data_IF_365717648801
#
_entry.id   IF_365717648801
#
_cell.length_a   1.000
_cell.length_b   1.000
_cell.length_c   1.000
_cell.angle_alpha   90.00
_cell.angle_beta   90.00
_cell.angle_gamma   90.00
#
_symmetry.space_group_name_H-M   'P 1'
#
loop_
_entity.id
_entity.type
_entity.pdbx_description
1 polymer ?
#
# COMPACT_ATOMS: atom_id res chain seq x y z
N UNK A 1 18.05 -34.99 -27.89
CA UNK A 1 18.08 -34.37 -26.58
C UNK A 1 17.70 -33.01 -26.82
N UNK A 2 15.67 -32.79 -26.74
CA UNK A 2 15.53 -31.10 -27.29
C UNK A 2 16.10 -30.48 -25.96
N UNK A 3 16.98 -29.63 -26.83
CA UNK A 3 18.08 -28.23 -25.64
C UNK A 3 16.85 -27.48 -25.33
N UNK A 4 15.69 -27.05 -25.94
CA UNK A 4 15.12 -26.15 -25.64
C UNK A 4 13.93 -26.06 -24.29
N UNK A 5 13.65 -27.27 -24.05
CA UNK A 5 13.19 -27.51 -22.65
C UNK A 5 13.78 -27.36 -21.50
N UNK A 6 15.10 -27.88 -22.15
CA UNK A 6 16.33 -27.95 -20.44
C UNK A 6 16.54 -26.17 -20.42
N UNK A 7 17.07 -25.62 -21.60
CA UNK A 7 17.22 -23.81 -21.74
C UNK A 7 16.08 -23.02 -20.70
N UNK A 8 14.51 -23.62 -21.49
CA UNK A 8 13.70 -22.72 -20.49
C UNK A 8 13.57 -23.18 -18.87
N UNK A 9 13.44 -24.36 -18.63
CA UNK A 9 13.78 -24.53 -17.20
C UNK A 9 14.42 -24.29 -16.70
N UNK A 10 16.05 -24.00 -16.64
CA UNK A 10 17.17 -23.35 -16.09
C UNK A 10 17.33 -22.15 -16.40
N UNK A 11 16.56 -20.93 -17.23
CA UNK A 11 16.15 -19.81 -17.42
C UNK A 11 14.95 -19.54 -16.10
N UNK A 12 13.50 -20.32 -15.85
CA UNK A 12 13.29 -20.28 -14.75
C UNK A 12 13.35 -20.31 -13.78
N UNK A 13 14.41 -21.16 -13.36
CA UNK A 13 14.92 -21.58 -12.10
C UNK A 13 15.88 -20.14 -11.62
N UNK A 14 16.70 -20.02 -12.51
CA UNK A 14 17.32 -18.38 -12.43
C UNK A 14 16.49 -17.59 -12.37
N UNK A 15 15.60 -16.80 -12.80
CA UNK A 15 14.45 -16.13 -12.90
C UNK A 15 13.93 -15.84 -11.63
N UNK A 16 13.50 -17.33 -10.83
CA UNK A 16 12.72 -17.13 -9.71
C UNK A 16 13.97 -16.85 -8.62
N UNK A 17 15.25 -17.20 -8.66
CA UNK A 17 15.93 -17.11 -8.02
C UNK A 17 16.32 -15.26 -7.84
N UNK A 18 16.97 -14.81 -8.81
CA UNK A 18 16.67 -13.35 -8.97
C UNK A 18 15.78 -12.44 -8.06
N UNK A 19 14.43 -13.11 -8.74
CA UNK A 19 13.33 -12.24 -8.29
C UNK A 19 12.96 -12.51 -6.54
N UNK A 20 13.27 -13.93 -6.21
CA UNK A 20 13.29 -14.11 -4.49
C UNK A 20 14.34 -12.67 -3.98
N UNK A 21 15.62 -12.66 -4.99
CA UNK A 21 16.83 -11.29 -4.03
C UNK A 21 16.14 -10.07 -4.29
N UNK A 22 14.96 -9.44 -5.64
CA UNK A 22 14.70 -8.39 -5.54
C UNK A 22 13.50 -8.72 -4.54
N UNK A 23 12.74 -9.17 -4.19
CA UNK A 23 11.86 -9.26 -2.82
C UNK A 23 12.30 -9.03 -2.28
N UNK A 24 13.40 -9.89 -1.36
CA UNK A 24 14.30 -9.52 0.04
C UNK A 24 14.52 -8.32 0.41
N UNK A 25 15.21 -7.24 -1.03
CA UNK A 25 15.38 -5.81 -0.93
C UNK A 25 14.50 -4.65 -0.79
N UNK A 26 13.06 -5.25 -0.86
CA UNK A 26 12.21 -4.37 -1.14
C UNK A 26 11.92 -3.63 0.64
N UNK A 27 11.74 -2.54 0.91
CA UNK A 27 11.80 -1.84 1.72
C UNK A 27 10.24 -2.22 2.47
N UNK A 28 10.11 -2.14 3.65
CA UNK A 28 9.01 -2.45 4.58
C UNK A 28 8.79 -1.21 5.40
N UNK A 29 9.75 -0.72 5.97
CA UNK A 29 9.25 0.53 7.04
C UNK A 29 10.52 1.03 6.74
N UNK A 30 11.07 2.66 7.57
CA UNK A 30 11.70 3.25 7.69
C UNK A 30 13.33 2.51 8.31
N UNK A 31 13.46 1.11 8.80
CA UNK A 31 14.37 0.48 9.26
C UNK A 31 14.28 -0.83 8.74
N UNK A 32 13.41 -1.39 8.17
CA UNK A 32 13.60 -2.60 7.74
C UNK A 32 13.06 -2.98 6.27
N UNK A 33 13.81 -4.19 5.88
CA UNK A 33 13.67 -4.54 4.42
C UNK A 33 12.82 -6.29 4.70
N UNK A 34 12.45 -6.81 4.09
CA UNK A 34 11.82 -8.09 4.06
C UNK A 34 12.70 -9.29 4.54
N UNK A 35 13.87 -8.74 4.19
CA UNK A 35 15.01 -9.67 4.32
C UNK A 35 15.49 -10.30 6.06
N UNK A 36 15.00 -8.75 6.63
CA UNK A 36 15.27 -8.84 7.96
C UNK A 36 13.88 -9.44 8.39
N UNK A 37 12.51 -9.07 8.05
CA UNK A 37 11.67 -10.33 8.94
C UNK A 37 11.81 -11.92 8.24
N UNK A 38 12.50 -12.28 7.16
CA UNK A 38 12.68 -13.49 7.06
C UNK A 38 13.85 -13.92 7.82
N UNK A 39 14.89 -13.32 8.42
CA UNK A 39 16.04 -13.59 9.21
C UNK A 39 15.31 -13.93 10.72
N UNK A 40 14.58 -12.63 11.37
CA UNK A 40 13.64 -12.88 12.11
C UNK A 40 13.20 -13.71 12.87
N UNK A 41 12.19 -14.66 11.84
CA UNK A 41 10.91 -15.46 11.67
C UNK A 41 11.07 -16.35 10.66
N UNK A 42 11.01 -17.55 11.26
CA UNK A 42 11.24 -18.87 10.16
C UNK A 42 9.88 -18.93 9.30
N UNK A 43 8.76 -18.79 10.20
CA UNK A 43 7.32 -18.64 9.39
C UNK A 43 7.21 -17.45 8.53
N UNK A 44 7.87 -16.29 8.66
CA UNK A 44 8.17 -15.60 7.17
C UNK A 44 8.69 -15.82 6.64
N UNK A 45 9.73 -16.31 6.48
CA UNK A 45 10.75 -16.73 5.79
C UNK A 45 10.14 -18.30 5.00
N UNK A 46 9.54 -19.09 5.40
CA UNK A 46 9.10 -19.96 4.81
C UNK A 46 7.74 -19.59 3.72
N UNK A 47 7.05 -18.16 4.00
CA UNK A 47 5.72 -17.89 3.58
C UNK A 47 6.82 -17.36 2.43
N UNK A 48 7.36 -16.44 2.44
CA UNK A 48 8.09 -15.58 1.44
C UNK A 48 8.65 -16.02 0.43
N UNK A 49 9.21 -17.89 0.66
CA UNK A 49 9.67 -18.52 -0.30
C UNK A 49 8.60 -19.17 -0.99
N UNK A 50 7.86 -19.34 -0.47
CA UNK A 50 6.03 -20.03 -1.14
C UNK A 50 5.39 -19.14 -2.37
N UNK A 51 5.69 -17.94 -1.36
CA UNK A 51 4.92 -16.69 -2.04
C UNK A 51 5.47 -16.66 -3.38
N UNK A 52 6.78 -16.35 -3.48
CA UNK A 52 7.44 -15.84 -5.17
C UNK A 52 7.56 -17.87 -5.78
N UNK A 53 7.18 -19.03 -5.45
CA UNK A 53 7.13 -19.98 -6.41
C UNK A 53 5.84 -20.43 -6.57
N UNK A 54 5.22 -19.90 -5.74
CA UNK A 54 3.51 -19.54 -6.39
C UNK A 54 3.08 -18.73 -7.24
N UNK A 55 3.17 -17.13 -6.66
CA UNK A 55 2.56 -16.14 -6.91
C UNK A 55 3.21 -15.65 -7.94
N UNK A 56 4.57 -15.83 -8.10
CA UNK A 56 5.12 -15.71 -9.91
C UNK A 56 4.59 -15.69 -10.84
N UNK A 57 4.18 -14.84 -11.77
CA UNK A 57 3.70 -15.03 -13.04
C UNK A 57 4.58 -14.82 -14.47
N UNK A 58 4.65 -15.38 -15.37
CA UNK A 58 5.23 -15.03 -16.38
C UNK A 58 4.60 -14.29 -16.90
N UNK A 59 5.65 -12.51 -17.33
CA UNK A 59 5.00 -11.65 -18.12
C UNK A 59 5.52 -11.78 -19.75
N UNK A 60 6.61 -12.39 -20.00
CA UNK A 60 7.11 -12.54 -21.06
C UNK A 60 8.19 -13.78 -21.47
N UNK A 61 8.26 -14.77 -22.53
CA UNK A 61 9.04 -15.89 -22.53
C UNK A 61 9.13 -15.70 -24.02
N UNK A 62 10.49 -15.98 -24.34
CA UNK A 62 10.54 -15.97 -25.79
C UNK A 62 12.27 -16.57 -25.91
N UNK A 63 12.40 -17.87 -26.86
CA UNK A 63 13.74 -18.03 -27.69
C UNK A 63 14.60 -17.46 -28.21
N UNK A 64 15.95 -17.08 -28.30
CA UNK A 64 16.45 -16.15 -28.91
C UNK A 64 17.28 -17.25 -30.09
N UNK A 65 17.52 -16.58 -31.29
CA UNK A 65 18.27 -17.32 -32.23
C UNK A 65 19.55 -17.92 -31.93
N UNK A 66 19.98 -17.39 -30.51
CA UNK A 66 21.67 -18.18 -30.53
C UNK A 66 21.19 -19.89 -29.17
N UNK A 67 19.80 -20.04 -29.54
CA UNK A 67 19.03 -21.23 -28.45
C UNK A 67 19.27 -21.02 -27.24
N UNK A 68 19.10 -19.66 -26.79
CA UNK A 68 19.10 -19.34 -25.35
C UNK A 68 17.38 -19.19 -24.91
N UNK A 69 17.18 -18.77 -23.76
CA UNK A 69 15.79 -18.32 -23.87
C UNK A 69 15.60 -17.54 -22.83
N UNK A 70 15.20 -16.75 -22.86
CA UNK A 70 14.96 -15.43 -21.88
C UNK A 70 13.34 -15.14 -21.26
N UNK A 71 13.11 -15.38 -19.46
CA UNK A 71 11.57 -15.23 -18.97
C UNK A 71 11.48 -14.18 -18.49
N UNK A 72 10.87 -12.85 -18.12
CA UNK A 72 10.51 -12.51 -17.40
C UNK A 72 9.28 -13.00 -16.52
N UNK A 73 9.55 -12.56 -15.20
CA UNK A 73 8.66 -12.38 -13.76
C UNK A 73 8.61 -11.37 -13.75
N UNK A 74 7.03 -11.60 -12.49
CA UNK A 74 6.47 -10.41 -12.23
C UNK A 74 5.46 -10.84 -10.80
N UNK A 75 5.45 -10.36 -9.47
CA UNK A 75 4.62 -10.68 -8.65
C UNK A 75 4.04 -9.65 -8.21
N UNK A 76 2.72 -9.79 -7.80
CA UNK A 76 1.84 -8.35 -7.06
C UNK A 76 2.48 -8.30 -5.82
N UNK A 77 2.73 -6.90 -5.80
CA UNK A 77 3.65 -6.60 -4.26
C UNK A 77 2.55 -6.20 -3.08
N UNK A 78 1.18 -5.61 -3.81
CA UNK A 78 -0.30 -5.94 -3.08
C UNK A 78 -0.80 -7.39 -2.90
N UNK A 79 -2.03 -7.59 -1.58
CA UNK A 79 -2.38 -9.11 -1.77
C UNK A 79 -1.44 -9.79 -0.61
N UNK A 80 -1.04 -11.21 -1.19
CA UNK A 80 -0.42 -12.15 -0.42
C UNK A 80 1.26 -11.73 0.03
N UNK A 81 2.09 -11.00 -0.11
CA UNK A 81 2.83 -10.47 0.20
C UNK A 81 3.11 -9.34 1.16
N UNK A 82 1.86 -8.18 0.83
CA UNK A 82 1.70 -7.64 1.79
C UNK A 82 0.55 -8.03 3.29
N UNK A 83 0.16 -8.96 3.20
CA UNK A 83 -0.47 -9.78 4.43
C UNK A 83 0.71 -11.07 5.15
N UNK A 84 1.77 -11.08 4.29
CA UNK A 84 2.48 -11.83 5.11
C UNK A 84 3.50 -10.99 5.94
N UNK A 85 3.94 -9.68 5.56
CA UNK A 85 4.86 -8.59 6.47
C UNK A 85 4.10 -8.18 7.06
N UNK A 86 3.12 -7.19 6.81
CA UNK A 86 2.83 -6.76 7.54
C UNK A 86 1.72 -6.76 8.43
N UNK A 87 2.24 -6.59 9.96
CA UNK A 87 2.01 -7.48 11.51
C UNK A 87 0.67 -7.50 11.34
N UNK A 88 -0.05 -8.59 12.02
CA UNK A 88 -1.38 -8.95 12.76
C UNK A 88 -2.14 -7.87 13.35
N UNK A 89 -1.00 -6.90 13.92
CA UNK A 89 -0.95 -6.38 15.20
C UNK A 89 -2.64 -5.54 14.84
N UNK A 90 -3.73 -5.13 14.09
CA UNK A 90 -4.42 -4.38 14.21
C UNK A 90 -5.64 -4.42 15.29
N UNK A 91 -5.22 -5.21 16.02
CA UNK A 91 -5.98 -5.30 17.31
C UNK A 91 -5.00 -5.77 18.48
N UNK A 92 -5.39 -4.47 19.92
CA UNK A 92 -4.69 -4.16 21.07
C UNK A 92 -4.44 -2.86 21.25
N UNK A 93 -5.38 -2.03 20.97
CA UNK A 93 -5.13 -0.97 21.65
C UNK A 93 -6.19 -1.37 23.26
N UNK A 94 -5.31 -1.45 24.24
CA UNK A 94 -5.39 -1.60 25.37
C UNK A 94 -6.78 -1.37 26.08
N UNK A 95 -7.20 -2.75 26.78
CA UNK A 95 -8.44 -2.47 27.74
C UNK A 95 -8.89 -1.28 28.11
N UNK A 96 -9.21 -0.13 27.67
CA UNK A 96 -9.94 0.79 28.21
C UNK A 96 -11.95 -0.08 27.93
N UNK A 97 -12.34 -0.70 28.83
CA UNK A 97 -13.16 -0.92 29.54
C UNK A 97 -14.49 0.36 28.86
N UNK A 98 -15.22 0.27 28.22
CA UNK A 98 -16.30 0.74 27.99
C UNK A 98 -17.36 0.07 27.51
N UNK A 99 -19.03 0.20 28.65
CA UNK A 99 -19.91 -0.26 28.92
C UNK A 99 -20.87 -0.82 28.09
N UNK A 100 -21.35 -1.97 27.51
CA UNK A 100 -22.51 -2.32 26.66
C UNK A 100 -23.53 -1.34 26.19
N UNK A 101 -24.35 -1.14 25.32
CA UNK A 101 -25.79 -0.71 25.47
C UNK A 101 -26.12 -0.94 24.02
N UNK A 102 -26.42 -2.13 23.49
CA UNK A 102 -27.70 -2.64 23.05
C UNK A 102 -28.16 -1.77 21.75
N UNK A 103 -28.27 -2.91 21.17
CA UNK A 103 -28.71 -2.68 19.58
C UNK A 103 -30.80 -2.65 20.05
N UNK A 104 -31.72 -2.42 19.02
CA UNK A 104 -32.29 -3.08 18.31
C UNK A 104 -32.62 -2.81 17.26
N UNK A 105 -32.65 -3.93 16.14
CA UNK A 105 -33.13 -3.76 15.09
C UNK A 105 -34.66 -4.37 15.04
N UNK A 106 -35.37 -3.84 14.06
CA UNK A 106 -36.56 -4.02 13.09
C UNK A 106 -36.69 -2.79 12.55
N UNK A 107 -37.26 -2.91 10.83
CA UNK A 107 -37.92 -3.80 10.45
C UNK A 107 -37.84 -3.89 8.86
N UNK A 108 -37.94 -5.30 8.22
CA UNK A 108 -38.40 -5.14 6.52
C UNK A 108 -38.79 -4.84 5.97
N UNK A 109 -38.00 -5.10 4.57
CA UNK A 109 -38.61 -5.56 3.39
C UNK A 109 -39.00 -4.31 2.06
N UNK A 110 -37.96 -5.23 0.70
CA UNK A 110 -37.93 -4.96 -0.62
C UNK A 110 -38.51 -4.27 -1.55
N UNK A 111 -38.07 -4.29 -2.82
CA UNK A 111 -38.49 -3.51 -3.93
C UNK A 111 -39.21 -3.44 -4.64
N UNK A 112 -39.71 -3.01 -5.97
CA UNK A 112 -38.98 -2.82 -7.13
C UNK A 112 -39.12 -1.51 -7.89
N UNK A 113 -38.18 -1.32 -9.09
CA UNK A 113 -38.50 -0.98 -10.48
C UNK A 113 -37.83 0.38 -10.69
N UNK A 114 -36.71 1.15 -11.87
CA UNK A 114 -37.24 1.78 -13.10
C UNK A 114 -37.45 3.69 -12.96
N UNK A 115 -36.11 3.59 -13.50
CA UNK A 115 -36.08 4.66 -14.67
C UNK A 115 -36.97 6.51 -13.93
N UNK A 116 -36.20 7.30 -13.74
CA UNK A 116 -35.70 8.71 -14.68
C UNK A 116 -35.10 10.00 -14.32
N UNK A 117 -34.53 10.59 -14.78
CA UNK A 117 -33.42 11.42 -14.98
C UNK A 117 -34.10 12.82 -13.54
N UNK A 118 -32.60 13.23 -13.50
CA UNK A 118 -32.35 14.42 -13.06
C UNK A 118 -32.56 15.67 -11.45
N UNK A 119 -31.68 15.75 -10.67
CA UNK A 119 -30.74 16.91 -11.27
C UNK A 119 -29.30 16.31 -10.83
N UNK A 120 -28.53 16.76 -11.03
CA UNK A 120 -26.98 16.82 -10.41
C UNK A 120 -26.83 17.91 -9.75
N UNK A 121 -27.00 17.05 -8.53
CA UNK A 121 -26.54 17.88 -6.94
C UNK A 121 -24.83 18.57 -7.24
N UNK A 122 -24.81 19.79 -7.43
CA UNK A 122 -23.43 20.14 -7.04
C UNK A 122 -22.82 19.48 -5.51
N UNK A 123 -21.74 19.29 -6.08
CA UNK A 123 -21.64 18.53 -4.02
C UNK A 123 -20.70 19.65 -3.90
N UNK A 124 -21.11 21.08 -3.28
CA UNK A 124 -21.45 21.68 -2.10
C UNK A 124 -20.94 20.48 -1.15
N UNK A 125 -19.81 20.06 -0.86
CA UNK A 125 -19.38 19.70 0.92
C UNK A 125 -18.05 19.56 0.54
N UNK A 126 -16.72 20.46 1.23
CA UNK A 126 -16.04 20.67 1.76
C UNK A 126 -14.79 19.35 2.20
N UNK A 127 -15.36 17.76 1.62
CA UNK A 127 -15.10 16.80 2.38
C UNK A 127 -13.91 16.40 1.01
N UNK A 128 -12.82 16.12 1.84
CA UNK A 128 -11.80 15.26 0.93
C UNK A 128 -12.04 14.08 0.64
N UNK A 129 -11.39 13.61 -0.56
CA UNK A 129 -11.78 12.20 -1.43
C UNK A 129 -10.63 11.53 -0.94
N UNK A 130 -9.17 12.01 -0.35
CA UNK A 130 -8.30 11.43 -0.06
C UNK A 130 -7.10 12.04 0.22
N UNK A 131 -6.11 11.89 0.49
CA UNK A 131 -4.68 12.46 0.33
C UNK A 131 -3.41 12.67 -0.33
N UNK A 132 -3.14 13.49 -0.43
CA UNK A 132 -2.11 13.85 -1.70
C UNK A 132 -0.81 14.31 -0.71
N UNK A 133 0.77 13.39 -0.70
CA UNK A 133 1.40 14.02 0.19
C UNK A 133 2.89 14.47 -1.23
N UNK A 134 2.82 15.50 -1.35
CA UNK A 134 3.89 16.11 -2.59
C UNK A 134 5.55 15.97 -1.19
N UNK A 135 6.22 14.45 -1.67
CA UNK A 135 7.73 14.43 -0.94
C UNK A 135 8.69 14.66 -2.37
N UNK A 136 8.36 15.39 -3.44
CA UNK A 136 9.31 15.65 -4.72
C UNK A 136 10.86 16.58 -4.21
N UNK A 137 11.97 16.63 -4.60
CA UNK A 137 13.26 17.01 -4.11
C UNK A 137 13.74 17.18 -2.60
N UNK A 138 13.12 15.95 -1.97
CA UNK A 138 13.42 15.35 -0.77
C UNK A 138 14.42 13.80 -0.48
N UNK A 139 14.62 13.52 -2.03
CA UNK A 139 15.08 11.94 -2.09
C UNK A 139 14.69 11.18 -1.22
N UNK A 140 13.36 11.31 -0.99
CA UNK A 140 12.20 10.49 -0.59
C UNK A 140 12.51 8.87 -1.34
N UNK A 141 12.22 7.91 -0.29
CA UNK A 141 12.26 6.23 -1.06
C UNK A 141 10.94 5.64 -0.83
N UNK A 142 10.31 5.18 -1.31
CA UNK A 142 9.42 3.94 -1.64
C UNK A 142 9.49 2.70 -0.62
N UNK A 143 8.61 2.85 0.05
CA UNK A 143 8.27 1.15 1.23
C UNK A 143 6.95 0.96 1.38
N UNK A 144 6.71 -0.53 1.45
CA UNK A 144 5.41 -1.15 1.50
C UNK A 144 4.31 -0.72 2.98
N UNK A 145 5.14 0.28 3.85
CA UNK A 145 4.63 0.96 4.99
C UNK A 145 5.29 1.96 5.57
N UNK A 146 4.83 3.23 4.91
CA UNK A 146 5.82 4.68 5.15
C UNK A 146 4.74 5.34 6.14
N UNK A 147 5.48 5.90 6.86
CA UNK A 147 4.68 6.90 8.49
C UNK A 147 4.79 8.07 7.59
N UNK A 148 4.05 8.81 7.91
CA UNK A 148 3.71 10.30 7.87
C UNK A 148 3.53 10.40 9.60
N UNK A 149 4.58 11.79 9.95
CA UNK A 149 4.67 12.09 11.09
C UNK A 149 4.51 13.70 11.13
N UNK A 150 4.13 14.43 12.19
CA UNK A 150 4.04 15.98 12.45
C UNK A 150 5.64 16.31 12.85
N UNK A 151 5.85 17.94 13.08
CA UNK A 151 6.89 18.18 12.86
C UNK A 151 7.46 17.86 14.79
N UNK A 152 6.67 17.74 15.40
CA UNK A 152 6.81 17.29 16.90
C UNK A 152 7.21 15.26 16.97
N UNK A 153 6.97 14.81 15.95
CA UNK A 153 7.25 13.29 15.73
C UNK A 153 6.14 12.56 16.36
N UNK A 154 5.13 12.82 16.00
CA UNK A 154 3.64 12.27 16.24
C UNK A 154 3.11 11.37 15.29
N UNK A 155 2.94 10.44 15.31
CA UNK A 155 1.95 9.45 13.87
C UNK A 155 1.03 10.58 13.55
N UNK A 156 1.23 10.69 12.55
CA UNK A 156 -0.26 11.01 12.05
C UNK A 156 -0.66 9.97 10.64
N UNK A 157 -0.20 9.13 10.20
CA UNK A 157 -0.52 8.18 9.32
C UNK A 157 0.22 7.00 9.28
N UNK A 158 0.11 5.88 9.11
CA UNK A 158 1.06 4.48 9.50
C UNK A 158 0.26 3.44 9.61
N UNK A 159 1.47 1.98 9.78
CA UNK A 159 0.23 0.90 9.72
C UNK A 159 -0.97 0.53 10.80
N UNK A 160 -0.61 1.40 12.08
CA UNK A 160 -1.41 0.98 12.86
C UNK A 160 -2.27 1.88 12.94
N UNK A 161 -2.68 2.50 12.10
CA UNK A 161 -3.93 3.50 12.03
C UNK A 161 -4.68 3.15 10.60
N UNK A 162 -4.30 2.10 9.99
CA UNK A 162 -4.89 1.32 8.64
C UNK A 162 -5.58 0.20 8.95
N UNK A 163 -6.67 0.34 7.81
CA UNK A 163 -7.53 -0.83 8.13
C UNK A 163 -6.90 -2.15 7.28
N UNK A 164 -6.82 -3.21 8.00
CA UNK A 164 -5.68 -4.60 7.21
C UNK A 164 -6.05 -4.84 5.83
N UNK A 165 -7.62 -5.03 5.56
CA UNK A 165 -8.12 -5.55 4.39
C UNK A 165 -7.84 -4.69 3.09
N UNK A 166 -8.05 -3.26 3.86
CA UNK A 166 -7.59 -2.52 2.42
C UNK A 166 -6.39 -2.07 2.48
N UNK A 167 -5.19 -2.23 3.21
CA UNK A 167 -3.75 -2.61 3.05
C UNK A 167 -3.26 -3.28 2.64
N UNK A 168 -4.28 -4.52 2.30
CA UNK A 168 -3.79 -5.95 2.01
C UNK A 168 -4.06 -6.02 -0.01
N UNK A 169 -5.75 -5.28 -0.22
CA UNK A 169 -6.20 -5.35 -0.94
C UNK A 169 -5.16 -4.50 -1.81
N UNK A 170 -4.77 -3.10 -1.85
CA UNK A 170 -4.31 -1.85 -2.20
C UNK A 170 -2.93 -1.40 -1.97
N UNK A 171 -2.68 -1.67 -0.76
CA UNK A 171 -1.57 -0.99 -0.41
C UNK A 171 -1.83 -0.26 0.35
N UNK A 172 -0.97 0.62 1.92
CA UNK A 172 -0.93 1.40 2.53
C UNK A 172 -1.42 2.80 1.54
N UNK A 173 -0.23 2.71 0.87
CA UNK A 173 -0.21 4.20 -0.21
C UNK A 173 0.51 3.27 -1.22
N UNK A 174 0.12 4.82 -2.36
CA UNK A 174 0.25 4.54 -4.07
C UNK A 174 1.52 5.64 -4.46
N UNK A 175 2.24 5.14 -4.89
CA UNK A 175 3.66 5.96 -5.09
C UNK A 175 3.11 6.80 -6.81
N UNK A 176 3.74 7.67 -7.16
CA UNK A 176 3.39 8.83 -8.29
C UNK A 176 4.48 9.81 -8.49
N UNK A 177 4.84 9.68 -9.34
CA UNK A 177 6.10 11.04 -9.93
C UNK A 177 5.75 12.47 -10.33
N UNK A 178 3.92 12.46 -10.33
CA UNK A 178 3.85 13.89 -10.12
C UNK A 178 2.08 14.00 -9.73
N UNK A 179 2.26 15.38 -9.23
CA UNK A 179 1.06 15.85 -8.34
C UNK A 179 -0.48 15.70 -9.78
N UNK A 180 -0.24 15.40 -11.11
CA UNK A 180 -1.45 15.73 -11.73
C UNK A 180 -1.78 14.36 -11.64
N UNK A 181 -0.71 13.40 -12.17
CA UNK A 181 -1.10 11.73 -11.79
C UNK A 181 -1.82 11.32 -10.71
N UNK A 182 -1.16 11.83 -9.51
CA UNK A 182 -1.83 12.19 -8.08
C UNK A 182 -3.69 11.94 -8.00
N UNK A 183 -3.66 13.53 -8.52
CA UNK A 183 -4.89 13.92 -8.60
C UNK A 183 -5.74 13.44 -9.44
N UNK A 184 -5.32 12.46 -10.63
CA UNK A 184 -6.67 11.85 -11.17
C UNK A 184 -6.52 10.50 -10.75
N UNK A 185 -5.84 9.75 -9.99
CA UNK A 185 -5.80 8.47 -9.52
C UNK A 185 -7.04 8.20 -9.05
N UNK A 186 -7.69 7.07 -8.98
CA UNK A 186 -9.10 6.76 -8.51
C UNK A 186 -9.12 6.62 -7.41
N UNK A 187 -7.97 6.53 -6.55
CA UNK A 187 -7.85 6.30 -5.20
C UNK A 187 -8.21 7.69 -4.30
N UNK A 188 -7.89 8.44 -4.86
CA UNK A 188 -8.24 9.84 -4.10
C UNK A 188 -9.09 11.03 -5.15
N UNK A 189 -8.94 10.29 -6.15
CA UNK A 189 -10.23 11.06 -7.43
C UNK A 189 -11.48 12.05 -6.71
N UNK A 190 -11.61 13.03 -7.51
CA UNK A 190 -13.20 14.40 -7.27
C UNK A 190 -11.90 15.56 -6.26
N UNK A 191 -11.82 15.31 -4.59
CA UNK A 191 -11.09 16.33 -4.13
C UNK A 191 -10.11 15.86 -3.23
N UNK A 192 -8.95 15.76 -3.92
CA UNK A 192 -8.10 15.43 -2.85
C UNK A 192 -7.56 16.50 -1.92
N UNK A 193 -7.22 16.64 -0.66
CA UNK A 193 -6.56 17.18 0.08
C UNK A 193 -4.50 17.14 -0.26
N UNK A 194 -4.46 18.34 -0.89
CA UNK A 194 -3.14 18.07 -1.09
C UNK A 194 -2.08 18.73 -0.31
N UNK A 195 -0.88 18.16 0.74
CA UNK A 195 -0.04 18.78 1.53
C UNK A 195 1.33 18.33 1.16
N UNK A 196 2.03 19.14 1.38
CA UNK A 196 3.75 19.48 0.93
C UNK A 196 4.14 19.03 2.38
N UNK A 197 5.56 17.67 2.25
CA UNK A 197 6.36 17.15 3.06
C UNK A 197 7.16 18.10 3.34
N UNK A 198 7.55 18.72 4.67
CA UNK A 198 8.51 19.51 4.92
C UNK A 198 9.89 18.68 5.47
N UNK A 199 10.12 17.58 6.01
CA UNK A 199 10.56 16.52 6.38
C UNK A 199 11.19 15.02 5.42
N UNK A 200 11.83 14.18 4.99
CA UNK A 200 12.01 13.04 5.10
C UNK A 200 12.71 12.94 6.43
N UNK A 201 12.06 11.80 7.24
CA UNK A 201 12.48 11.67 8.46
C UNK A 201 14.22 10.56 8.15
N UNK A 202 15.18 10.83 9.30
CA UNK A 202 16.58 10.71 9.05
C UNK A 202 17.15 9.22 9.04
N UNK A 203 16.12 8.65 9.27
CA UNK A 203 16.14 6.82 9.03
C UNK A 203 15.73 6.47 7.59
N UNK A 204 16.13 5.76 7.14
CA UNK A 204 15.66 4.83 5.73
C UNK A 204 15.24 5.66 4.56
N UNK A 205 14.55 7.11 4.76
CA UNK A 205 13.89 8.13 4.01
C UNK A 205 13.09 8.25 3.55
N UNK A 206 11.95 7.11 3.99
CA UNK A 206 10.69 6.41 3.63
C UNK A 206 9.48 7.18 4.39
N UNK A 207 10.38 7.49 5.85
CA UNK A 207 8.77 8.24 6.61
C UNK A 207 8.83 9.59 6.01
N UNK A 208 7.97 10.53 6.21
CA UNK A 208 7.66 11.53 5.97
C UNK A 208 7.07 12.67 6.75
N UNK A 209 7.50 13.76 7.15
CA UNK A 209 7.42 14.80 8.22
C UNK A 209 6.65 16.03 7.76
N UNK A 210 4.92 16.30 7.53
CA UNK A 210 4.19 17.44 7.48
C UNK A 210 4.26 18.52 8.47
N UNK A 211 3.86 19.42 8.05
CA UNK A 211 3.75 21.02 8.95
C UNK A 211 2.94 20.28 10.02
N UNK A 212 2.98 21.04 11.55
CA UNK A 212 1.74 21.01 12.30
C UNK A 212 0.19 20.92 12.06
N UNK A 213 0.11 22.26 11.39
CA UNK A 213 -1.08 22.80 10.53
C UNK A 213 -1.81 21.75 9.50
N UNK A 214 -1.05 21.46 9.07
CA UNK A 214 -1.48 19.98 8.19
C UNK A 214 -2.04 18.65 8.69
N UNK A 215 -0.85 18.60 9.66
CA UNK A 215 -1.21 17.37 10.56
C UNK A 215 -2.52 17.33 11.62
N UNK A 216 -2.78 18.25 11.71
CA UNK A 216 -3.96 19.21 12.75
C UNK A 216 -5.39 18.97 12.00
N UNK A 217 -5.48 19.49 10.54
CA UNK A 217 -6.29 19.01 9.74
C UNK A 217 -6.68 17.51 9.36
N UNK A 218 -5.80 16.41 9.11
CA UNK A 218 -5.69 15.24 9.36
C UNK A 218 -6.62 14.97 10.41
N UNK A 219 -5.96 15.10 11.44
CA UNK A 219 -6.46 14.42 13.20
C UNK A 219 -7.72 15.07 13.48
N UNK A 220 -8.15 16.15 12.99
CA UNK A 220 -9.21 16.97 13.68
C UNK A 220 -10.51 16.86 12.96
N UNK A 221 -10.56 15.93 12.05
CA UNK A 221 -11.43 15.62 10.91
C UNK A 221 -11.54 14.09 10.85
N UNK A 222 -13.02 13.76 11.23
CA UNK A 222 -13.47 12.08 11.44
C UNK A 222 -12.97 11.72 9.84
N UNK A 223 -13.57 12.08 9.00
CA UNK A 223 -13.52 12.33 7.77
C UNK A 223 -12.37 11.66 7.10
N UNK A 224 -11.23 12.66 7.43
CA UNK A 224 -9.94 12.02 7.25
C UNK A 224 -9.67 11.19 7.75
N UNK A 225 -9.90 11.00 8.84
CA UNK A 225 -9.61 9.31 9.76
C UNK A 225 -10.05 8.18 9.26
N UNK A 226 -10.86 8.80 8.24
CA UNK A 226 -12.20 7.22 7.74
C UNK A 226 -10.70 6.96 6.40
N UNK A 227 -10.43 7.87 5.99
CA UNK A 227 -9.94 8.19 4.46
C UNK A 227 -8.25 7.45 4.62
N UNK A 228 -7.80 7.74 6.05
CA UNK A 228 -6.29 6.95 6.49
C UNK A 228 -6.76 5.18 6.52
N UNK A 229 -7.79 5.51 7.30
CA UNK A 229 -8.50 3.74 7.59
C UNK A 229 -8.75 2.83 6.25
N UNK A 230 -9.13 4.11 5.35
CA UNK A 230 -9.30 3.39 3.85
C UNK A 230 -8.22 3.29 3.01
N UNK A 231 -6.83 4.09 3.65
CA UNK A 231 -5.28 3.84 2.94
C UNK A 231 -5.83 4.62 1.23
N UNK A 232 -6.32 5.67 1.60
CA UNK A 232 -6.39 6.67 0.60
C UNK A 232 -5.66 7.79 0.66
N UNK A 233 -4.24 7.30 0.57
CA UNK A 233 -2.99 8.33 0.46
C UNK A 233 -2.37 7.82 -0.63
N UNK A 234 -1.94 9.12 -1.59
CA UNK A 234 -0.75 8.91 -2.56
C UNK A 234 0.12 10.00 -1.81
N UNK A 235 1.42 9.26 -2.26
CA UNK A 235 2.67 9.94 -1.70
C UNK A 235 3.25 10.60 -3.28
N UNK A 236 3.57 11.55 -4.04
CA UNK A 236 4.77 12.33 -4.76
C UNK A 236 5.68 12.11 -4.78
N UNK A 237 6.57 11.07 -5.35
CA UNK A 237 8.13 11.18 -5.20
C UNK A 237 8.58 11.67 -6.84
N UNK A 238 9.87 12.08 -6.55
CA UNK A 238 11.21 12.11 -7.73
C UNK A 238 11.01 10.77 -8.64
#
# INVERSE_FOLDING_TARGET
INARPVALRAAKEKALGDLMEIVKDIQVDSTRKIKDFMMERQDINAQILDFVQRDAMVSDQQYLPDGTAEIKLRVPIYGNLTRIILPASITEVEDVKLPAVVSPSDTSASPPAAHKTAPRIPPTSLMHSGIIVDARGMGAKPAMAPKIFDENGKEVYGYSSVDREYAVRQGTVVYTRDIVSARTNQRVAANPLTIKAVKTDATGKTDLVIGNIDAQRIRGTIQETILLKQCRVIIVLD
#
